data_IF_932418591949
#
_entry.id   IF_932418591949
#
_cell.length_a   1.000
_cell.length_b   1.000
_cell.length_c   1.000
_cell.angle_alpha   90.00
_cell.angle_beta   90.00
_cell.angle_gamma   90.00
#
_symmetry.space_group_name_H-M   'P 1'
#
loop_
_entity.id
_entity.type
_entity.pdbx_description
1 polymer ?
#
# COMPACT_ATOMS: atom_id res chain seq x y z
N UNK A 1 23.48 -8.46 -0.36
CA UNK A 1 22.77 -9.62 -1.55
C UNK A 1 22.19 -10.43 -0.49
N UNK A 2 20.86 -11.14 -0.29
CA UNK A 2 19.49 -10.44 -0.25
C UNK A 2 19.17 -9.21 0.73
N UNK A 3 18.60 -7.98 0.51
CA UNK A 3 17.76 -7.23 1.88
C UNK A 3 16.50 -7.79 1.74
N UNK A 4 16.55 -9.06 2.60
CA UNK A 4 15.19 -10.11 3.22
C UNK A 4 14.71 -8.89 4.68
N UNK A 5 13.89 -7.56 3.90
CA UNK A 5 13.39 -7.02 5.27
C UNK A 5 12.10 -7.35 5.50
N UNK A 6 12.21 -8.51 6.42
CA UNK A 6 10.67 -8.64 7.32
C UNK A 6 10.75 -7.29 8.57
N UNK A 7 10.07 -6.41 8.45
CA UNK A 7 9.53 -5.65 9.46
C UNK A 7 8.16 -5.90 9.24
N UNK A 8 8.05 -6.91 10.02
CA UNK A 8 6.13 -7.77 10.15
C UNK A 8 5.62 -7.27 11.64
N UNK A 9 6.39 -6.55 12.38
CA UNK A 9 5.83 -6.40 13.61
C UNK A 9 5.11 -4.65 13.74
N UNK A 10 3.81 -4.43 12.66
CA UNK A 10 2.70 -3.46 12.95
C UNK A 10 1.09 -4.08 13.39
N UNK A 11 1.39 -4.63 14.68
CA UNK A 11 0.37 -4.74 15.03
C UNK A 11 -0.60 -3.59 15.27
N UNK A 12 -0.73 -2.42 14.92
CA UNK A 12 -2.01 -1.47 14.83
C UNK A 12 -3.24 -1.92 13.41
N UNK A 13 -3.05 -3.06 12.88
CA UNK A 13 -4.48 -3.60 12.32
C UNK A 13 -5.71 -3.69 13.07
N UNK A 14 -5.51 -3.57 14.52
CA UNK A 14 -6.93 -3.61 15.15
C UNK A 14 -7.47 -2.03 15.20
N UNK A 15 -6.57 -1.16 14.86
CA UNK A 15 -6.79 0.75 15.01
C UNK A 15 -6.99 1.30 13.62
N UNK A 16 -6.52 0.88 12.40
CA UNK A 16 -6.45 1.66 11.20
C UNK A 16 -7.64 1.88 10.85
N UNK A 17 -9.03 2.84 11.07
CA UNK A 17 -10.06 3.34 10.50
C UNK A 17 -10.21 3.60 9.14
N UNK A 18 -9.14 3.30 8.41
CA UNK A 18 -8.70 3.76 6.77
C UNK A 18 -8.96 2.09 5.65
N UNK A 19 -9.91 2.22 4.98
CA UNK A 19 -10.03 0.86 4.23
C UNK A 19 -9.33 0.94 3.15
N UNK A 20 -8.82 1.82 2.76
CA UNK A 20 -7.85 1.67 1.60
C UNK A 20 -6.87 0.97 2.04
N UNK A 21 -6.30 1.65 3.16
CA UNK A 21 -4.71 1.11 3.83
C UNK A 21 -5.12 -0.34 3.94
N UNK A 22 -6.02 -1.11 4.07
CA UNK A 22 -5.97 -2.57 4.29
C UNK A 22 -6.22 -3.20 2.87
N UNK A 23 -7.08 -2.60 1.94
CA UNK A 23 -6.87 -3.49 0.42
C UNK A 23 -5.68 -3.20 -0.18
N UNK A 24 -4.90 -1.71 -0.08
CA UNK A 24 -3.08 -2.04 -0.50
C UNK A 24 -2.36 -3.05 0.76
N UNK A 25 -2.58 -3.41 1.79
CA UNK A 25 -1.61 -4.73 2.57
C UNK A 25 -2.38 -5.70 1.74
N UNK A 26 -3.54 -5.95 1.81
CA UNK A 26 -3.48 -6.78 0.78
C UNK A 26 -3.31 -7.43 -0.24
N UNK A 27 -3.03 -6.62 -1.35
CA UNK A 27 -2.43 -6.54 -2.60
C UNK A 27 -0.74 -7.06 -2.08
N UNK A 28 -0.57 -6.24 -1.32
CA UNK A 28 1.48 -6.28 -1.15
C UNK A 28 1.62 -7.61 -0.49
N UNK A 29 0.23 -8.58 0.52
CA UNK A 29 0.97 -9.76 0.88
C UNK A 29 0.65 -10.73 -0.53
N UNK A 30 -0.88 -10.63 -1.35
CA UNK A 30 -0.39 -11.26 -2.54
C UNK A 30 0.25 -11.28 -3.24
N UNK A 31 1.07 -10.06 -3.95
CA UNK A 31 2.10 -9.61 -5.06
C UNK A 31 3.31 -10.19 -4.43
N UNK A 32 3.69 -10.25 -3.26
CA UNK A 32 4.78 -9.63 -2.39
C UNK A 32 5.77 -8.70 -2.94
N UNK A 33 4.99 -7.28 -3.01
CA UNK A 33 5.62 -6.34 -3.68
C UNK A 33 5.45 -5.43 -2.26
N UNK A 34 6.75 -4.93 -2.20
CA UNK A 34 7.49 -3.77 -1.47
C UNK A 34 6.51 -2.37 -1.68
N UNK A 35 6.22 -1.58 -0.43
CA UNK A 35 5.08 -0.41 -0.10
C UNK A 35 6.11 0.59 -0.95
N UNK A 36 7.22 0.85 -1.04
CA UNK A 36 7.49 1.75 -2.03
C UNK A 36 7.81 1.67 -3.22
N UNK A 37 7.70 0.26 -3.79
CA UNK A 37 7.53 -0.07 -5.15
C UNK A 37 6.11 0.24 -5.72
N UNK A 38 5.31 -0.30 -4.57
CA UNK A 38 3.90 0.13 -4.93
C UNK A 38 3.39 1.71 -4.99
N UNK A 39 4.05 2.23 -4.05
CA UNK A 39 3.58 3.79 -4.17
C UNK A 39 4.42 4.41 -5.62
N UNK A 40 5.42 3.82 -6.16
CA UNK A 40 5.92 4.73 -7.22
C UNK A 40 5.35 4.20 -8.55
N UNK A 41 4.60 2.63 -8.45
CA UNK A 41 3.89 2.39 -9.62
C UNK A 41 3.06 3.15 -9.60
N UNK A 42 2.08 3.09 -8.37
CA UNK A 42 0.72 3.73 -8.67
C UNK A 42 0.51 5.22 -8.45
N UNK A 43 1.76 6.01 -7.56
CA UNK A 43 1.36 7.31 -7.91
C UNK A 43 2.78 8.19 -8.27
N UNK A 44 4.22 7.71 -8.71
CA UNK A 44 5.09 8.13 -8.59
C UNK A 44 5.52 8.50 -7.35
N UNK A 45 5.47 7.84 -6.06
CA UNK A 45 5.98 8.38 -5.15
C UNK A 45 5.72 7.26 -3.84
N UNK A 46 7.30 6.74 -3.35
CA UNK A 46 7.33 5.96 -2.49
C UNK A 46 6.82 5.84 -1.40
N UNK A 47 6.38 7.28 -0.57
CA UNK A 47 6.41 7.85 0.62
C UNK A 47 4.90 7.37 1.08
N UNK A 48 4.00 7.44 -0.01
CA UNK A 48 2.47 7.15 -0.31
C UNK A 48 2.09 6.46 0.88
N UNK A 49 2.32 5.30 1.00
CA UNK A 49 2.18 4.17 1.65
C UNK A 49 2.89 4.30 3.74
N UNK A 50 4.33 4.88 3.04
CA UNK A 50 4.41 5.55 4.76
C UNK A 50 4.07 6.23 5.57
N UNK A 51 3.70 7.20 4.42
CA UNK A 51 2.63 7.98 5.03
C UNK A 51 1.28 7.66 5.43
N UNK A 52 0.41 7.05 5.02
CA UNK A 52 -0.56 6.51 5.13
C UNK A 52 -0.16 5.94 6.56
N UNK A 53 0.77 4.82 6.90
CA UNK A 53 0.72 4.14 7.94
C UNK A 53 1.55 5.17 9.18
N UNK A 54 1.51 6.20 8.87
CA UNK A 54 1.71 6.92 10.17
C UNK A 54 0.36 8.03 10.03
N UNK A 55 -1.09 7.39 9.39
CA UNK A 55 -1.76 8.12 9.87
C UNK A 55 -2.25 9.48 9.44
N UNK A 56 -1.30 10.11 8.16
CA UNK A 56 -1.67 10.53 6.73
C UNK A 56 -3.25 9.98 6.14
N UNK A 57 -4.47 11.34 5.95
CA UNK A 57 -5.15 10.74 5.18
C UNK A 57 -5.15 11.09 3.88
N UNK A 58 -4.86 9.88 3.26
CA UNK A 58 -5.04 9.99 1.54
C UNK A 58 -6.21 10.52 1.22
N UNK A 59 -6.11 12.09 0.52
CA UNK A 59 -6.80 12.91 -0.16
C UNK A 59 -7.58 12.07 -1.32
N UNK A 60 -8.75 11.73 -1.82
CA UNK A 60 -9.90 11.12 -2.28
C UNK A 60 -9.39 11.02 -4.03
N UNK A 61 -8.40 11.40 -4.25
CA UNK A 61 -7.77 11.44 -5.79
C UNK A 61 -6.99 10.73 -5.31
N UNK A 62 -5.85 10.57 -4.18
CA UNK A 62 -4.68 9.57 -3.83
C UNK A 62 -5.73 8.17 -3.72
N UNK A 63 -6.78 8.24 -3.25
CA UNK A 63 -7.61 6.73 -2.90
C UNK A 63 -8.03 6.12 -4.29
N UNK A 64 -8.59 7.05 -5.29
CA UNK A 64 -8.84 6.55 -6.47
C UNK A 64 -7.72 6.13 -7.47
N UNK A 65 -6.90 6.75 -7.28
CA UNK A 65 -5.66 6.12 -8.13
C UNK A 65 -5.06 4.72 -7.64
N UNK A 66 -4.76 4.93 -6.49
CA UNK A 66 -4.72 3.01 -5.42
C UNK A 66 -5.25 2.26 -6.20
N UNK A 67 -6.75 2.58 -5.59
CA UNK A 67 -8.21 1.78 -6.59
C UNK A 67 -7.95 1.08 -7.72
N UNK A 68 -7.83 2.41 -8.70
CA UNK A 68 -7.33 1.91 -10.23
C UNK A 68 -6.08 1.30 -10.37
N UNK A 69 -5.02 1.29 -9.43
CA UNK A 69 -3.66 0.48 -9.27
C UNK A 69 -4.12 -0.85 -9.30
N UNK A 70 -4.84 -1.49 -8.11
CA UNK A 70 -5.12 -2.72 -7.62
C UNK A 70 -6.07 -3.29 -8.55
N UNK A 71 -6.80 -2.39 -9.08
CA UNK A 71 -8.08 -3.32 -9.93
C UNK A 71 -7.46 -3.58 -11.20
N UNK A 72 -6.34 -2.69 -11.63
CA UNK A 72 -5.44 -2.95 -12.69
C UNK A 72 -4.79 -3.99 -12.79
N UNK A 73 -3.91 -4.14 -11.86
CA UNK A 73 -2.75 -5.53 -11.07
C UNK A 73 -4.24 -6.71 -10.81
N UNK A 74 -4.72 -7.03 -10.21
CA UNK A 74 -5.58 -7.83 -10.19
C UNK A 74 -6.69 -8.31 -11.81
N UNK A 75 -7.10 -7.63 -12.49
CA UNK A 75 -7.21 -7.27 -13.63
C UNK A 75 -5.99 -8.52 -14.58
N UNK A 76 -5.17 -8.43 -14.59
CA UNK A 76 -3.90 -8.85 -15.21
C UNK A 76 -2.84 -9.81 -14.67
N UNK A 77 -3.74 -10.18 -13.72
CA UNK A 77 -3.17 -11.49 -12.84
C UNK A 77 -4.15 -12.44 -12.95
#
# INVERSE_FOLDING_TARGET
MPTRTPSSDNPYLASYRNPVLQEVEAFLSATGMTPARFGMEALGDPRVVSDMRKGRDPRSKTVAMLRQFIARETANA
#
